data_IF_451016821979
#
_entry.id   IF_451016821979
#
_cell.length_a   1.000
_cell.length_b   1.000
_cell.length_c   1.000
_cell.angle_alpha   90.00
_cell.angle_beta   90.00
_cell.angle_gamma   90.00
#
_symmetry.space_group_name_H-M   'P 1'
#
loop_
_entity.id
_entity.type
_entity.pdbx_description
1 polymer ?
#
# COMPACT_ATOMS: atom_id res chain seq x y z
N UNK A 1 29.04 -3.94 -4.82
CA UNK A 1 29.05 -4.87 -4.93
C UNK A 1 27.41 -5.34 -6.21
N UNK A 2 26.17 -4.91 -5.81
CA UNK A 2 24.76 -5.29 -6.46
C UNK A 2 24.82 -4.66 -8.09
N UNK A 3 25.36 -3.25 -7.78
CA UNK A 3 25.47 -2.48 -9.15
C UNK A 3 26.31 -3.15 -9.85
N UNK A 4 27.63 -3.74 -9.52
CA UNK A 4 28.58 -4.47 -10.19
C UNK A 4 28.24 -5.64 -10.38
N UNK A 5 27.76 -6.63 -9.86
CA UNK A 5 26.96 -7.52 -10.36
C UNK A 5 26.10 -7.23 -11.51
N UNK A 6 25.08 -6.54 -11.68
CA UNK A 6 24.00 -6.55 -12.73
C UNK A 6 25.24 -5.81 -13.87
N UNK A 7 26.09 -5.14 -14.02
CA UNK A 7 26.92 -5.14 -14.85
C UNK A 7 28.04 -5.77 -15.61
N UNK A 8 28.03 -6.92 -14.08
CA UNK A 8 28.80 -8.07 -15.09
C UNK A 8 28.11 -8.73 -16.20
N UNK A 9 27.04 -9.18 -15.30
CA UNK A 9 26.10 -9.34 -15.83
C UNK A 9 25.48 -8.76 -17.26
N UNK A 10 25.12 -7.64 -16.98
CA UNK A 10 24.86 -7.01 -18.69
C UNK A 10 26.21 -7.25 -19.27
N UNK A 11 27.30 -7.29 -19.60
CA UNK A 11 28.87 -7.63 -20.04
C UNK A 11 28.46 -8.83 -21.00
N UNK A 12 27.89 -9.83 -20.11
CA UNK A 12 28.01 -10.98 -20.29
C UNK A 12 27.05 -11.36 -21.67
N UNK A 13 25.89 -10.70 -21.12
CA UNK A 13 24.88 -10.99 -22.12
C UNK A 13 24.65 -9.51 -23.59
N UNK A 14 25.58 -9.29 -24.06
CA UNK A 14 25.91 -8.15 -24.43
C UNK A 14 25.46 -8.68 -25.98
N UNK A 15 25.90 -10.05 -26.06
CA UNK A 15 26.01 -10.79 -27.72
C UNK A 15 25.02 -11.65 -27.95
N UNK A 16 23.75 -11.40 -26.97
CA UNK A 16 22.78 -12.61 -26.53
C UNK A 16 21.27 -12.16 -27.54
N UNK A 17 21.52 -12.68 -28.53
CA UNK A 17 20.09 -11.87 -29.09
C UNK A 17 18.27 -12.37 -28.51
N UNK A 18 18.50 -13.34 -27.76
CA UNK A 18 17.37 -14.25 -27.24
C UNK A 18 17.99 -14.20 -25.53
N UNK A 19 16.63 -13.98 -25.05
CA UNK A 19 17.36 -13.97 -23.48
C UNK A 19 16.22 -14.94 -22.75
N UNK A 20 15.97 -15.46 -22.04
CA UNK A 20 14.99 -16.42 -21.22
C UNK A 20 15.35 -15.72 -19.95
N UNK A 21 13.85 -15.13 -19.35
CA UNK A 21 14.19 -15.09 -17.63
C UNK A 21 13.13 -15.83 -16.92
N UNK A 22 13.22 -16.02 -15.22
CA UNK A 22 12.40 -16.17 -14.41
C UNK A 22 12.91 -14.86 -13.41
N UNK A 23 11.35 -14.31 -13.38
CA UNK A 23 11.14 -13.53 -12.28
C UNK A 23 10.43 -13.66 -10.88
N UNK A 24 11.33 -12.82 -9.70
CA UNK A 24 9.86 -13.45 -8.64
C UNK A 24 10.37 -12.01 -7.87
N UNK A 25 9.71 -11.88 -7.21
CA UNK A 25 9.80 -10.60 -6.02
C UNK A 25 8.87 -11.77 -4.67
N UNK A 26 9.73 -10.93 -3.52
CA UNK A 26 9.18 -11.65 -2.40
C UNK A 26 9.10 -10.42 -1.15
N UNK A 27 8.15 -10.27 -0.54
CA UNK A 27 7.21 -9.37 0.89
C UNK A 27 7.23 -10.01 2.03
N UNK A 28 8.08 -9.46 3.08
CA UNK A 28 7.72 -10.60 4.31
C UNK A 28 7.14 -8.78 5.57
N UNK A 29 6.38 -9.32 6.26
CA UNK A 29 6.00 -8.59 7.81
C UNK A 29 5.27 -7.06 6.85
N UNK A 30 4.65 -7.51 5.89
CA UNK A 30 3.69 -6.45 5.72
C UNK A 30 3.36 -5.56 6.32
N UNK A 31 2.81 -4.20 6.21
CA UNK A 31 2.10 -3.42 7.21
C UNK A 31 2.93 -2.91 8.44
N UNK A 32 4.39 -3.38 8.56
CA UNK A 32 5.08 -3.26 9.74
C UNK A 32 6.23 -2.11 9.76
N UNK A 33 7.29 -1.93 10.58
CA UNK A 33 8.05 -1.12 10.15
C UNK A 33 9.36 -1.90 9.83
N UNK A 34 8.79 -3.23 10.00
CA UNK A 34 10.01 -4.35 9.31
C UNK A 34 9.76 -4.68 8.20
N UNK A 35 8.89 -4.25 7.37
CA UNK A 35 8.70 -4.67 6.18
C UNK A 35 10.03 -4.72 5.12
N UNK A 36 10.14 -5.69 5.02
CA UNK A 36 11.42 -6.14 3.77
C UNK A 36 10.80 -6.38 2.54
N UNK A 37 11.32 -6.32 1.06
CA UNK A 37 11.09 -6.99 0.32
C UNK A 37 12.68 -7.09 -0.89
N UNK A 38 12.35 -7.90 -1.36
CA UNK A 38 13.19 -8.42 -2.40
C UNK A 38 12.48 -8.82 -3.80
N UNK A 39 13.18 -8.73 -4.81
CA UNK A 39 13.54 -8.66 -6.13
C UNK A 39 13.97 -9.37 -6.87
N UNK A 40 14.38 -10.70 -7.73
CA UNK A 40 15.14 -10.96 -8.47
C UNK A 40 15.18 -11.67 -9.59
N UNK A 41 15.83 -12.22 -10.50
CA UNK A 41 15.41 -12.78 -11.69
C UNK A 41 16.86 -14.05 -11.55
N UNK A 42 16.35 -15.18 -12.70
CA UNK A 42 16.93 -15.57 -12.77
C UNK A 42 17.19 -16.41 -14.89
N UNK A 43 18.55 -15.85 -15.24
CA UNK A 43 18.34 -16.16 -16.96
C UNK A 43 18.94 -18.00 -17.17
N UNK A 44 17.97 -18.23 -17.97
CA UNK A 44 18.25 -19.93 -18.47
C UNK A 44 18.44 -19.68 -20.06
N UNK A 45 19.71 -20.72 -19.93
CA UNK A 45 19.69 -20.87 -21.48
C UNK A 45 19.17 -21.64 -22.50
N UNK A 46 19.03 -22.11 -23.70
CA UNK A 46 18.50 -22.97 -24.65
C UNK A 46 18.22 -24.51 -23.62
N UNK A 47 19.53 -24.98 -22.83
CA UNK A 47 19.80 -26.26 -22.72
C UNK A 47 19.00 -26.06 -21.36
N UNK A 48 17.95 -25.32 -20.77
CA UNK A 48 17.63 -25.02 -19.48
C UNK A 48 18.51 -25.12 -18.34
N UNK A 49 19.78 -24.63 -18.47
CA UNK A 49 20.70 -24.57 -17.53
C UNK A 49 20.79 -23.19 -16.95
N UNK A 50 20.99 -22.69 -15.26
CA UNK A 50 20.80 -21.21 -14.90
C UNK A 50 22.10 -20.75 -15.44
N UNK A 51 22.22 -19.86 -16.05
CA UNK A 51 23.63 -18.84 -16.75
C UNK A 51 23.83 -17.80 -15.61
N UNK A 52 23.15 -17.28 -15.50
CA UNK A 52 23.04 -16.44 -14.40
C UNK A 52 21.63 -16.49 -13.27
N UNK A 53 22.12 -15.70 -11.72
CA UNK A 53 20.90 -15.21 -11.06
C UNK A 53 21.25 -13.69 -10.08
N UNK A 54 20.09 -13.23 -10.42
CA UNK A 54 20.48 -11.78 -9.23
C UNK A 54 18.85 -11.52 -8.24
N UNK A 55 19.49 -11.33 -7.05
CA UNK A 55 18.73 -11.04 -5.96
C UNK A 55 19.03 -9.93 -5.64
N UNK A 56 18.62 -8.88 -5.01
CA UNK A 56 18.60 -8.49 -4.26
C UNK A 56 17.26 -7.14 -3.27
N UNK A 57 17.86 -6.52 -1.86
CA UNK A 57 16.63 -6.02 -1.25
C UNK A 57 16.56 -5.13 -1.88
N UNK A 58 15.39 -4.11 -1.61
CA UNK A 58 14.46 -3.01 -2.19
C UNK A 58 14.27 -2.11 -1.01
N UNK A 59 14.44 -0.86 -1.22
CA UNK A 59 13.60 0.10 0.12
C UNK A 59 12.44 1.40 -0.75
N UNK A 60 11.68 1.60 0.13
CA UNK A 60 10.49 2.10 -0.12
C UNK A 60 9.20 1.56 -0.55
N UNK A 61 8.11 2.03 -0.13
CA UNK A 61 6.73 1.31 -0.63
C UNK A 61 6.56 0.08 -0.73
N UNK A 62 6.14 -0.62 0.52
CA UNK A 62 6.52 -1.77 0.62
C UNK A 62 5.30 -2.37 0.11
N UNK A 63 5.61 -3.20 -1.71
CA UNK A 63 4.09 -4.13 -1.88
C UNK A 63 4.44 -5.03 -2.46
N UNK A 64 4.17 -6.15 -2.75
CA UNK A 64 4.45 -7.50 -3.36
C UNK A 64 4.80 -7.19 -4.73
N UNK A 65 3.39 -6.01 -5.38
CA UNK A 65 3.38 -5.92 -6.69
C UNK A 65 4.70 -4.97 -7.22
N UNK A 66 5.41 -4.14 -6.40
CA UNK A 66 6.37 -3.62 -6.38
C UNK A 66 7.62 -4.66 -6.88
N UNK A 67 8.12 -5.52 -5.88
CA UNK A 67 9.21 -6.54 -6.02
C UNK A 67 8.99 -7.15 -7.35
N UNK A 68 7.74 -7.67 -8.04
CA UNK A 68 7.44 -8.31 -9.20
C UNK A 68 7.95 -7.14 -10.24
N UNK A 69 7.70 -6.10 -10.42
CA UNK A 69 7.50 -4.90 -11.40
C UNK A 69 9.16 -4.72 -11.38
N UNK A 70 9.74 -4.40 -10.17
CA UNK A 70 11.28 -4.54 -10.08
C UNK A 70 12.12 -5.74 -10.22
N UNK A 71 11.80 -6.83 -10.23
CA UNK A 71 12.53 -7.78 -11.22
C UNK A 71 12.35 -7.68 -12.25
N UNK A 72 11.38 -7.41 -13.08
CA UNK A 72 11.18 -7.31 -14.61
C UNK A 72 12.44 -6.18 -14.75
N UNK A 73 11.97 -4.90 -14.16
CA UNK A 73 13.37 -3.88 -14.36
C UNK A 73 14.51 -4.26 -14.25
N UNK A 74 14.68 -5.00 -13.54
CA UNK A 74 16.53 -5.61 -13.21
C UNK A 74 16.89 -6.24 -14.40
N UNK A 75 16.02 -7.28 -14.87
CA UNK A 75 16.38 -7.98 -15.95
C UNK A 75 16.49 -6.80 -17.51
N UNK A 76 15.57 -5.89 -17.58
CA UNK A 76 15.21 -5.22 -18.44
C UNK A 76 16.57 -4.17 -18.79
N UNK A 77 17.33 -3.90 -17.12
CA UNK A 77 18.72 -3.23 -17.14
C UNK A 77 19.69 -3.82 -17.59
N UNK A 78 19.51 -5.13 -17.65
CA UNK A 78 20.69 -6.41 -18.09
C UNK A 78 20.71 -6.79 -19.55
N UNK A 79 19.39 -6.68 -19.91
CA UNK A 79 19.25 -6.69 -21.50
C UNK A 79 20.02 -6.00 -22.33
N UNK A 80 20.89 -6.65 -23.30
CA UNK A 80 21.46 -5.73 -24.79
C UNK A 80 20.07 -5.06 -25.63
N UNK A 81 20.69 -4.47 -26.80
CA UNK A 81 19.86 -3.56 -27.42
C UNK A 81 19.43 -4.96 -28.28
N UNK A 82 17.91 -4.34 -28.83
CA UNK A 82 17.36 -5.49 -29.82
C UNK A 82 17.18 -7.14 -29.53
N UNK A 83 17.42 -6.87 -28.33
CA UNK A 83 17.38 -8.48 -27.87
C UNK A 83 15.91 -9.26 -27.51
N UNK A 84 15.00 -10.33 -27.84
CA UNK A 84 14.17 -11.12 -28.00
C UNK A 84 14.50 -11.48 -26.58
N UNK A 85 13.10 -11.39 -25.35
CA UNK A 85 13.35 -11.29 -24.25
C UNK A 85 11.85 -12.37 -23.98
N UNK A 86 12.18 -13.29 -23.49
CA UNK A 86 11.46 -14.55 -22.63
C UNK A 86 11.11 -14.03 -21.10
N UNK A 87 10.09 -13.36 -20.82
CA UNK A 87 9.89 -13.37 -19.27
C UNK A 87 8.56 -14.25 -18.77
N UNK A 88 9.31 -15.05 -18.12
CA UNK A 88 8.63 -16.24 -16.96
C UNK A 88 7.91 -15.90 -16.00
N UNK A 89 6.98 -15.23 -15.11
CA UNK A 89 6.30 -14.69 -14.16
C UNK A 89 4.95 -15.08 -13.92
N UNK A 90 4.65 -15.48 -12.44
CA UNK A 90 3.84 -15.70 -12.03
C UNK A 90 2.96 -14.52 -11.27
N UNK A 91 2.96 -13.34 -11.50
CA UNK A 91 2.46 -12.34 -11.24
C UNK A 91 1.85 -11.57 -12.75
N UNK A 92 0.36 -11.88 -12.63
CA UNK A 92 -0.30 -11.14 -13.71
C UNK A 92 -0.63 -9.75 -13.54
N UNK A 93 -0.30 -9.68 -12.56
CA UNK A 93 -0.69 -7.91 -12.19
C UNK A 93 0.58 -7.09 -12.94
N UNK A 94 2.20 -7.38 -13.09
CA UNK A 94 2.82 -6.91 -13.69
C UNK A 94 2.75 -6.96 -15.00
N UNK A 95 2.28 -8.39 -15.64
CA UNK A 95 1.74 -8.61 -17.01
C UNK A 95 1.10 -7.52 -17.70
N UNK A 96 -0.04 -7.42 -17.01
CA UNK A 96 -1.36 -6.37 -17.01
C UNK A 96 -0.90 -4.91 -17.20
N UNK A 97 -0.02 -4.84 -16.26
CA UNK A 97 -0.15 -2.91 -16.26
C UNK A 97 1.84 -2.83 -17.35
N UNK A 98 2.22 -3.45 -17.25
CA UNK A 98 3.06 -3.56 -18.41
C UNK A 98 2.71 -3.07 -19.92
N UNK A 99 2.35 -4.39 -20.20
CA UNK A 99 1.14 -4.47 -21.21
C UNK A 99 -0.25 -3.52 -21.88
N UNK A 100 -0.21 -2.70 -20.35
CA UNK A 100 -1.82 -1.70 -20.78
C UNK A 100 -0.79 -0.71 -21.47
N UNK A 101 0.15 0.04 -20.66
CA UNK A 101 0.89 1.19 -20.85
C UNK A 101 1.95 1.06 -22.01
N UNK A 102 2.19 -0.44 -22.06
CA UNK A 102 3.07 -0.63 -23.63
C UNK A 102 2.38 0.12 -24.58
N UNK A 103 0.95 -0.93 -25.23
CA UNK A 103 0.11 -0.79 -25.90
C UNK A 103 -0.87 0.64 -26.19
N UNK A 104 -0.66 1.64 -25.07
CA UNK A 104 -1.44 2.70 -24.89
C UNK A 104 -0.36 3.89 -25.52
N UNK A 105 -0.45 4.26 -26.70
CA UNK A 105 0.69 5.53 -26.83
C UNK A 105 0.14 6.61 -26.59
N UNK A 106 -1.26 6.68 -25.85
CA UNK A 106 -1.50 8.00 -25.08
C UNK A 106 -1.18 8.67 -23.64
N UNK A 107 -0.42 7.31 -22.88
CA UNK A 107 -0.58 7.10 -21.96
C UNK A 107 0.32 8.54 -21.07
N UNK A 108 -0.45 9.04 -20.45
CA UNK A 108 0.11 10.61 -20.16
C UNK A 108 0.35 10.61 -19.01
N UNK A 109 1.81 11.41 -18.25
CA UNK A 109 1.93 12.27 -17.24
C UNK A 109 1.35 12.15 -16.22
N UNK A 110 -0.02 12.60 -16.46
CA UNK A 110 -0.92 12.62 -15.42
C UNK A 110 -1.36 10.97 -15.57
N UNK A 111 -1.37 10.52 -16.17
CA UNK A 111 -2.02 8.82 -15.79
C UNK A 111 -1.08 7.86 -15.44
N UNK A 112 0.21 8.28 -14.90
CA UNK A 112 1.39 8.29 -14.29
C UNK A 112 0.76 7.97 -12.78
N UNK A 113 0.73 9.72 -12.65
CA UNK A 113 0.23 10.05 -11.04
C UNK A 113 -1.01 9.50 -10.49
N UNK A 114 -1.69 8.73 -11.77
CA UNK A 114 -3.15 8.28 -11.27
C UNK A 114 -3.05 6.92 -10.96
N UNK A 115 -2.14 5.85 -11.31
CA UNK A 115 -1.61 5.00 -10.52
C UNK A 115 -1.62 4.46 -9.20
N UNK A 116 -2.41 3.85 -8.35
CA UNK A 116 -2.56 3.62 -7.67
C UNK A 116 -0.77 3.78 -6.22
N UNK A 117 0.03 2.74 -6.63
CA UNK A 117 1.52 2.68 -6.88
C UNK A 117 2.28 2.08 -7.79
N UNK A 118 3.78 2.72 -7.06
CA UNK A 118 4.60 1.94 -7.83
C UNK A 118 5.01 2.85 -9.16
N UNK A 119 3.99 3.98 -9.46
CA UNK A 119 4.26 4.88 -10.85
C UNK A 119 5.73 5.48 -11.05
N UNK A 120 6.95 4.95 -10.42
CA UNK A 120 8.33 5.83 -11.19
C UNK A 120 8.88 4.42 -11.45
N UNK A 121 8.67 2.77 -10.57
CA UNK A 121 9.17 1.89 -11.42
C UNK A 121 8.45 1.56 -12.99
N UNK A 122 7.21 2.09 -12.68
CA UNK A 122 6.54 1.49 -13.89
C UNK A 122 6.86 2.33 -15.29
N UNK A 123 7.23 3.72 -15.02
CA UNK A 123 7.91 4.51 -16.20
C UNK A 123 9.35 4.40 -16.08
N UNK A 124 9.88 3.37 -15.49
CA UNK A 124 10.97 2.80 -15.92
C UNK A 124 11.40 2.34 -16.91
N UNK A 125 10.13 1.30 -17.26
CA UNK A 125 10.02 -0.31 -17.75
C UNK A 125 9.95 0.52 -19.23
N UNK A 126 8.81 0.92 -19.68
CA UNK A 126 8.37 1.29 -20.87
C UNK A 126 9.54 1.89 -21.94
N UNK A 127 10.16 2.90 -21.51
CA UNK A 127 11.17 3.81 -22.00
C UNK A 127 12.75 3.18 -22.21
N UNK A 128 12.46 2.34 -21.29
CA UNK A 128 13.97 1.16 -21.40
C UNK A 128 13.37 0.13 -22.82
N UNK A 129 12.25 -0.23 -22.61
CA UNK A 129 12.04 -1.31 -23.59
C UNK A 129 12.05 -0.78 -24.90
N UNK A 130 11.25 0.43 -25.19
CA UNK A 130 11.68 1.73 -26.57
C UNK A 130 13.28 1.62 -26.70
N UNK A 131 13.68 2.31 -25.64
CA UNK A 131 15.27 2.62 -25.92
C UNK A 131 16.22 1.58 -26.32
N UNK A 132 16.02 0.47 -25.84
CA UNK A 132 16.76 -0.56 -26.67
C UNK A 132 15.95 -1.70 -27.58
N UNK A 133 15.08 -1.08 -28.25
CA UNK A 133 14.45 -2.05 -29.02
C UNK A 133 14.41 -3.48 -28.48
N UNK A 134 13.49 -3.68 -27.69
CA UNK A 134 13.37 -4.76 -26.76
C UNK A 134 11.92 -5.42 -27.53
N UNK A 135 12.23 -6.53 -27.44
CA UNK A 135 11.41 -7.15 -28.11
C UNK A 135 10.93 -8.58 -26.69
N UNK A 136 9.40 -8.01 -26.18
CA UNK A 136 8.84 -9.10 -24.79
C UNK A 136 8.19 -10.24 -25.37
N UNK A 137 7.90 -11.16 -24.58
CA UNK A 137 7.00 -12.73 -24.64
C UNK A 137 6.94 -12.59 -23.30
N UNK A 138 5.56 -12.60 -22.40
CA UNK A 138 4.98 -12.32 -21.40
C UNK A 138 5.05 -13.99 -20.68
N UNK A 139 5.14 -15.06 -20.12
CA UNK A 139 4.84 -16.19 -20.11
C UNK A 139 4.23 -16.10 -18.52
N UNK A 140 2.80 -16.22 -18.68
CA UNK A 140 2.09 -16.72 -17.30
C UNK A 140 2.81 -17.59 -16.75
N UNK A 141 3.07 -18.17 -15.50
CA UNK A 141 3.80 -19.09 -14.83
C UNK A 141 2.54 -19.45 -13.36
N UNK A 142 1.64 -20.60 -13.89
CA UNK A 142 0.80 -21.19 -12.97
C UNK A 142 1.38 -21.14 -11.63
N UNK A 143 0.46 -20.21 -10.66
CA UNK A 143 0.85 -20.61 -8.77
C UNK A 143 0.69 -22.46 -8.60
N UNK A 144 1.68 -22.93 -8.18
CA UNK A 144 1.60 -24.07 -7.67
C UNK A 144 1.76 -25.17 -8.90
N UNK A 145 2.30 -24.79 -10.10
CA UNK A 145 2.56 -25.85 -11.10
C UNK A 145 3.78 -26.52 -11.41
N UNK A 146 4.31 -26.84 -10.03
CA UNK A 146 5.69 -27.19 -9.43
C UNK A 146 6.89 -26.68 -10.61
N UNK A 147 7.36 -25.62 -11.23
CA UNK A 147 7.78 -25.29 -11.97
C UNK A 147 9.25 -24.71 -11.44
N UNK A 148 10.42 -25.47 -11.75
CA UNK A 148 11.69 -25.57 -10.89
C UNK A 148 12.58 -24.56 -10.92
N UNK A 149 12.77 -23.62 -11.80
CA UNK A 149 12.86 -22.34 -12.53
C UNK A 149 11.91 -21.03 -11.70
N UNK A 150 10.70 -20.87 -11.25
CA UNK A 150 9.91 -20.38 -10.78
C UNK A 150 10.26 -20.74 -8.83
N UNK A 151 9.98 -21.83 -8.88
CA UNK A 151 10.62 -22.07 -7.08
C UNK A 151 11.90 -21.71 -6.76
N UNK A 152 13.11 -21.71 -7.43
CA UNK A 152 14.27 -21.62 -7.17
C UNK A 152 14.57 -19.78 -7.15
N UNK A 153 14.00 -19.38 -8.08
CA UNK A 153 13.90 -17.98 -7.70
C UNK A 153 13.14 -17.48 -6.54
N UNK A 154 11.50 -18.02 -5.91
CA UNK A 154 11.23 -17.74 -5.28
C UNK A 154 12.10 -18.11 -3.71
N UNK A 155 13.15 -19.27 -3.29
CA UNK A 155 13.48 -19.65 -2.86
C UNK A 155 15.00 -18.20 -2.32
N UNK A 156 15.15 -18.45 -4.00
CA UNK A 156 16.43 -16.91 -3.79
C UNK A 156 15.86 -15.94 -3.11
N UNK A 157 14.82 -15.35 -3.50
CA UNK A 157 14.29 -13.89 -3.18
C UNK A 157 13.82 -14.38 -1.47
N UNK A 158 13.46 -15.44 -1.08
CA UNK A 158 13.44 -15.77 0.94
C UNK A 158 14.41 -15.49 1.05
N UNK A 159 15.73 -15.98 0.79
CA UNK A 159 17.29 -15.95 1.25
C UNK A 159 17.75 -14.67 1.53
N UNK A 160 17.45 -13.88 0.09
CA UNK A 160 17.89 -12.02 0.02
C UNK A 160 17.27 -11.57 1.06
N UNK A 161 16.30 -11.60 2.09
CA UNK A 161 15.84 -11.00 3.26
C UNK A 161 16.49 -11.22 4.04
N UNK A 162 17.78 -12.51 4.26
CA UNK A 162 18.63 -11.81 5.33
C UNK A 162 20.08 -11.33 4.72
N UNK A 163 19.70 -11.14 3.51
CA UNK A 163 21.68 -10.02 2.42
C UNK A 163 21.91 -9.06 3.68
N UNK A 164 22.90 -9.09 4.35
CA UNK A 164 23.27 -7.94 5.30
C UNK A 164 23.84 -6.87 4.12
N UNK A 165 23.30 -6.90 2.70
CA UNK A 165 24.54 -5.66 1.80
C UNK A 165 23.38 -4.89 1.64
N UNK A 166 23.59 -3.58 1.46
CA UNK A 166 22.54 -2.51 1.08
C UNK A 166 21.78 -2.55 -0.24
N UNK A 167 20.64 -2.10 0.38
CA UNK A 167 19.20 -2.19 -0.60
C UNK A 167 20.13 -1.46 -1.94
N UNK A 168 19.38 -2.17 -2.91
CA UNK A 168 19.47 -1.57 -4.53
C UNK A 168 18.38 -0.40 -4.77
N UNK A 169 19.44 0.70 -5.15
CA UNK A 169 18.21 2.33 -5.04
C UNK A 169 18.97 2.40 -6.50
N UNK A 170 17.29 3.05 -7.83
CA UNK A 170 17.58 3.07 -8.89
C UNK A 170 17.50 5.13 -8.85
N UNK A 171 18.73 5.62 -8.47
CA UNK A 171 19.28 7.09 -8.71
C UNK A 171 19.35 7.54 -9.58
N UNK A 172 19.05 7.20 -10.98
CA UNK A 172 18.69 7.77 -12.33
C UNK A 172 17.25 7.21 -13.03
N UNK A 173 16.60 7.77 -13.37
CA UNK A 173 15.65 6.79 -14.15
C UNK A 173 15.87 7.35 -15.72
N UNK A 174 15.06 6.19 -16.24
CA UNK A 174 14.91 5.95 -17.78
C UNK A 174 14.03 7.19 -18.37
N UNK A 175 13.45 7.81 -17.80
CA UNK A 175 12.39 8.47 -18.25
C UNK A 175 12.82 10.09 -18.11
N UNK A 176 12.10 10.88 -19.02
CA UNK A 176 12.16 12.39 -19.28
C UNK A 176 11.01 12.99 -19.32
N UNK A 177 10.09 12.20 -19.01
CA UNK A 177 8.42 12.76 -19.50
C UNK A 177 8.54 14.04 -17.80
N UNK A 178 8.90 13.44 -16.59
CA UNK A 178 8.86 14.08 -15.75
C UNK A 178 9.99 14.31 -15.11
N UNK A 179 9.88 16.14 -15.25
CA UNK A 179 11.20 16.89 -14.53
C UNK A 179 11.30 16.75 -13.53
N UNK A 180 10.75 17.27 -12.41
CA UNK A 180 10.64 17.31 -11.20
C UNK A 180 9.77 16.03 -9.92
N UNK A 181 10.44 15.29 -9.66
CA UNK A 181 9.40 13.78 -8.44
C UNK A 181 9.42 14.54 -7.70
N UNK A 182 8.21 14.79 -7.22
CA UNK A 182 7.94 15.21 -5.29
C UNK A 182 8.08 13.87 -4.71
N UNK A 183 8.63 14.37 -3.47
CA UNK A 183 9.17 13.76 -2.33
C UNK A 183 8.46 14.55 -1.01
N UNK A 184 8.94 13.30 -0.24
CA UNK A 184 8.36 13.17 1.16
C UNK A 184 9.79 12.88 1.50
N UNK A 185 10.62 13.77 2.53
CA UNK A 185 11.66 13.83 3.52
C UNK A 185 13.05 12.88 2.43
N UNK A 186 13.09 13.28 1.52
CA UNK A 186 13.95 12.85 0.40
C UNK A 186 13.78 11.41 -0.35
N UNK A 187 12.56 11.09 -0.10
CA UNK A 187 11.79 9.51 -0.69
C UNK A 187 10.95 9.61 -1.82
N UNK A 188 11.14 9.57 -2.96
CA UNK A 188 9.85 9.86 -3.73
C UNK A 188 8.89 9.37 -3.92
N UNK A 189 8.00 9.98 -4.34
CA UNK A 189 6.66 9.49 -3.97
C UNK A 189 6.06 8.72 -4.96
N UNK A 190 5.75 7.69 -4.84
CA UNK A 190 5.34 6.43 -5.47
C UNK A 190 4.25 5.87 -5.64
N UNK A 191 3.40 6.80 -5.09
CA UNK A 191 1.56 6.79 -5.19
C UNK A 191 0.81 8.18 -5.55
N UNK A 192 -0.43 7.37 -5.80
CA UNK A 192 -1.23 8.58 -6.25
C UNK A 192 -1.03 9.79 -5.58
N UNK A 193 -0.20 10.92 -6.46
CA UNK A 193 0.19 12.20 -5.97
C UNK A 193 -1.01 13.25 -5.05
N UNK A 194 -2.10 13.19 -5.75
CA UNK A 194 -3.30 14.02 -5.04
C UNK A 194 -3.67 13.27 -3.75
N UNK A 195 -3.74 12.48 -3.80
CA UNK A 195 -4.35 11.41 -2.46
C UNK A 195 -3.09 11.51 -1.33
N UNK A 196 -2.01 11.06 -1.95
CA UNK A 196 -0.83 11.50 -1.04
C UNK A 196 -0.76 13.00 -0.28
N UNK A 197 -0.84 13.76 -1.25
CA UNK A 197 -0.96 15.25 -0.79
C UNK A 197 -2.10 15.27 0.40
N UNK A 198 -3.08 14.96 -0.06
CA UNK A 198 -4.74 14.87 0.80
C UNK A 198 -4.40 13.89 2.41
N UNK A 199 -3.96 13.29 2.04
CA UNK A 199 -3.59 12.28 3.27
C UNK A 199 -2.91 12.81 4.20
N UNK A 200 -1.81 13.20 3.54
CA UNK A 200 -0.69 14.14 4.51
C UNK A 200 -1.35 15.17 5.36
N UNK A 201 -1.61 16.05 4.53
CA UNK A 201 -2.60 17.73 5.05
C UNK A 201 -3.20 17.10 6.20
N UNK A 202 -4.34 16.19 5.89
CA UNK A 202 -4.79 15.69 6.96
C UNK A 202 -4.83 15.14 8.01
N UNK A 203 -3.44 14.72 7.94
CA UNK A 203 -2.79 13.71 9.14
C UNK A 203 -2.18 14.69 9.95
N UNK A 204 -1.43 15.80 9.29
CA UNK A 204 -0.72 17.13 9.65
C UNK A 204 -2.03 17.83 10.94
N UNK A 205 -2.80 17.83 10.13
CA UNK A 205 -4.20 18.68 10.36
C UNK A 205 -4.95 17.90 11.48
N UNK A 206 -4.78 17.04 11.77
CA UNK A 206 -5.09 15.93 13.22
C UNK A 206 -4.24 15.96 13.77
N UNK A 207 -2.57 15.98 13.85
CA UNK A 207 -1.58 16.31 14.80
C UNK A 207 -2.25 17.44 15.41
N UNK A 208 -2.24 18.44 14.85
CA UNK A 208 -2.17 19.73 15.50
C UNK A 208 -3.16 19.52 16.02
N UNK A 209 -4.26 19.26 15.75
CA UNK A 209 -5.74 18.98 16.62
C UNK A 209 -5.13 18.39 18.04
N UNK A 210 -4.84 17.16 17.51
CA UNK A 210 -4.70 16.50 19.30
C UNK A 210 -3.84 17.17 19.82
N UNK A 211 -2.79 17.78 19.16
CA UNK A 211 -1.57 18.59 20.13
C UNK A 211 -1.97 20.03 20.73
N UNK A 212 -3.14 20.54 20.65
CA UNK A 212 -3.81 21.54 21.06
C UNK A 212 -3.85 21.38 22.38
N UNK A 213 -3.60 22.00 23.53
CA UNK A 213 -3.21 22.00 24.57
C UNK A 213 -4.75 21.75 25.74
N UNK A 214 -5.70 21.87 25.21
CA UNK A 214 -7.23 21.92 25.43
C UNK A 214 -7.35 20.16 25.29
N UNK A 215 -6.60 19.82 24.08
CA UNK A 215 -6.96 18.31 23.64
C UNK A 215 -6.23 17.40 23.74
N UNK A 216 -5.01 17.74 24.42
CA UNK A 216 -4.02 16.57 24.64
C UNK A 216 -4.61 15.77 25.44
N UNK A 217 -5.09 15.82 26.35
CA UNK A 217 -5.51 14.88 27.43
C UNK A 217 -6.45 13.28 26.63
N UNK A 218 -7.46 13.81 25.80
CA UNK A 218 -8.00 12.80 24.81
C UNK A 218 -6.81 12.17 24.10
N UNK A 219 -5.80 12.47 23.74
CA UNK A 219 -5.10 11.69 23.01
C UNK A 219 -4.59 10.13 23.15
N UNK A 220 -4.61 9.35 24.30
CA UNK A 220 -5.07 8.16 24.78
C UNK A 220 -5.83 7.74 25.25
N UNK A 221 -6.80 8.50 25.78
CA UNK A 221 -8.13 7.93 25.86
C UNK A 221 -9.27 7.81 25.10
N UNK A 222 -9.29 8.28 23.79
CA UNK A 222 -10.22 8.25 23.14
C UNK A 222 -9.58 7.42 21.83
N UNK A 223 -10.53 6.53 21.50
CA UNK A 223 -10.18 5.19 20.27
C UNK A 223 -10.92 6.42 19.00
N UNK A 224 -9.86 6.74 19.03
CA UNK A 224 -9.81 7.61 17.51
C UNK A 224 -10.43 7.32 16.48
N UNK A 225 -9.78 6.04 16.36
CA UNK A 225 -9.71 4.98 14.93
C UNK A 225 -11.45 4.72 14.87
N UNK A 226 -11.69 4.76 15.98
CA UNK A 226 -13.97 3.94 16.09
C UNK A 226 -14.01 5.72 15.37
N UNK A 227 -13.88 6.89 16.54
CA UNK A 227 -14.59 7.95 16.73
C UNK A 227 -14.28 8.52 14.83
N UNK A 228 -13.05 8.45 14.12
CA UNK A 228 -13.14 9.12 13.27
C UNK A 228 -14.28 8.01 12.12
N UNK A 229 -14.26 7.04 12.51
CA UNK A 229 -15.10 6.03 11.53
C UNK A 229 -15.96 6.30 11.80
N UNK A 230 -16.95 6.81 12.91
CA UNK A 230 -18.63 7.02 12.97
C UNK A 230 -18.66 8.73 12.52
N UNK A 231 -17.66 9.31 12.67
CA UNK A 231 -17.86 10.81 12.17
C UNK A 231 -17.77 11.33 10.96
N UNK A 232 -16.66 10.37 10.46
CA UNK A 232 -16.42 10.74 8.87
C UNK A 232 -16.80 10.03 8.25
N UNK A 233 -17.69 8.65 8.19
CA UNK A 233 -18.33 7.67 7.38
C UNK A 233 -19.13 8.96 6.50
N UNK A 234 -18.41 9.52 5.59
CA UNK A 234 -19.64 9.64 4.53
C UNK A 234 -19.35 8.59 3.22
N UNK A 235 -20.70 8.37 2.98
CA UNK A 235 -20.57 6.99 2.07
C UNK A 235 -19.78 7.20 0.52
N UNK A 236 -19.58 6.16 -0.33
CA UNK A 236 -19.32 6.20 -1.66
C UNK A 236 -19.16 7.32 -1.93
N UNK A 237 -18.05 7.94 -2.61
CA UNK A 237 -18.11 9.35 -3.73
C UNK A 237 -18.60 9.25 -4.62
N UNK A 238 -19.97 9.11 -5.01
CA UNK A 238 -20.76 9.89 -6.21
C UNK A 238 -20.23 11.18 -6.65
N UNK A 239 -20.13 11.11 -7.73
CA UNK A 239 -19.65 12.17 -8.44
C UNK A 239 -19.77 13.86 -8.05
N UNK A 240 -19.36 14.55 -8.10
CA UNK A 240 -19.19 16.30 -8.13
C UNK A 240 -19.84 16.69 -8.80
N UNK A 241 -21.37 16.81 -8.69
CA UNK A 241 -22.29 17.92 -9.52
C UNK A 241 -22.34 19.04 -8.12
N UNK A 242 -22.23 20.59 -8.53
CA UNK A 242 -22.02 21.45 -7.10
C UNK A 242 -23.47 22.03 -6.68
N UNK A 243 -24.30 21.37 -7.35
CA UNK A 243 -25.54 21.25 -6.92
C UNK A 243 -26.22 20.78 -5.14
N UNK A 244 -25.90 19.40 -4.97
CA UNK A 244 -25.99 18.93 -3.97
C UNK A 244 -25.21 17.99 -2.60
N UNK A 245 -25.20 18.47 -1.81
CA UNK A 245 -24.16 18.46 -0.85
C UNK A 245 -25.23 17.41 0.42
N UNK A 246 -26.30 17.19 -0.35
CA UNK A 246 -27.13 16.32 0.60
C UNK A 246 -26.97 14.81 0.24
N UNK A 247 -25.28 14.11 0.52
CA UNK A 247 -25.60 13.05 1.25
C UNK A 247 -26.13 11.95 2.01
N UNK A 248 -27.12 11.05 0.88
CA UNK A 248 -28.05 10.39 1.96
C UNK A 248 -26.36 8.97 2.53
N UNK A 249 -26.67 9.09 3.83
CA UNK A 249 -25.74 8.47 5.01
C UNK A 249 -25.88 6.89 4.64
N UNK A 250 -24.65 6.06 4.41
CA UNK A 250 -24.90 4.72 4.31
C UNK A 250 -25.24 3.61 5.46
N UNK A 251 -25.97 4.39 6.37
CA UNK A 251 -26.23 3.69 7.57
C UNK A 251 -27.81 4.01 7.81
N UNK A 252 -28.11 5.56 7.61
CA UNK A 252 -29.42 6.04 7.30
C UNK A 252 -29.72 6.67 6.56
N UNK A 253 -30.94 6.68 5.36
CA UNK A 253 -31.61 7.32 4.79
C UNK A 253 -32.41 8.42 4.76
N UNK A 254 -32.35 8.44 6.00
CA UNK A 254 -33.49 9.46 6.31
C UNK A 254 -32.21 11.17 6.25
N UNK A 255 -32.72 12.38 6.04
CA UNK A 255 -32.01 13.24 5.11
C UNK A 255 -31.95 14.33 6.79
N UNK A 256 -30.72 15.06 6.67
CA UNK A 256 -30.11 15.93 6.98
C UNK A 256 -29.01 15.57 8.52
N UNK A 257 -27.39 15.60 8.14
CA UNK A 257 -26.71 15.26 9.58
C UNK A 257 -26.82 16.64 10.45
N UNK A 258 -27.38 15.93 11.62
CA UNK A 258 -27.43 17.64 12.62
C UNK A 258 -26.95 16.27 13.62
N UNK A 259 -26.19 17.29 14.33
CA UNK A 259 -25.14 16.74 15.78
C UNK A 259 -26.24 16.01 16.35
N UNK A 260 -26.86 16.14 16.89
CA UNK A 260 -28.48 15.65 17.22
C UNK A 260 -28.63 14.07 16.13
N UNK A 261 -28.46 13.83 15.16
CA UNK A 261 -28.68 12.94 14.27
C UNK A 261 -27.25 12.05 14.35
N UNK A 262 -26.43 12.21 14.63
CA UNK A 262 -25.13 11.46 14.82
C UNK A 262 -25.67 11.14 15.87
N UNK A 263 -25.49 11.18 17.22
CA UNK A 263 -25.90 10.36 18.14
C UNK A 263 -27.13 9.86 18.71
N UNK A 264 -28.19 10.53 18.06
CA UNK A 264 -29.33 9.60 18.29
C UNK A 264 -30.09 8.55 16.91
N UNK A 265 -28.97 8.16 15.86
CA UNK A 265 -29.17 7.75 14.42
C UNK A 265 -29.85 6.49 15.41
N UNK A 266 -31.04 5.64 15.00
CA UNK A 266 -31.47 4.14 15.41
C UNK A 266 -30.39 3.17 14.87
N UNK A 267 -30.48 3.86 13.32
CA UNK A 267 -28.73 2.11 13.10
C UNK A 267 -27.46 2.96 13.01
N UNK A 268 -27.08 3.52 13.90
CA UNK A 268 -26.09 3.81 14.47
C UNK A 268 -25.96 3.17 16.16
N UNK A 269 -26.76 2.55 16.73
CA UNK A 269 -26.95 1.96 18.02
C UNK A 269 -25.81 1.44 18.83
N UNK A 270 -25.63 0.28 17.67
CA UNK A 270 -24.66 -1.07 17.76
C UNK A 270 -23.67 -0.50 18.18
N UNK A 271 -23.20 0.44 16.89
CA UNK A 271 -21.73 1.13 16.95
C UNK A 271 -20.96 1.87 18.12
N UNK A 272 -22.21 2.66 18.91
CA UNK A 272 -22.32 3.42 20.26
C UNK A 272 -21.85 2.71 20.89
N UNK A 273 -22.79 1.69 21.12
CA UNK A 273 -22.97 0.68 22.26
C UNK A 273 -21.10 0.26 21.90
N UNK A 274 -21.06 0.15 21.02
CA UNK A 274 -19.42 -0.45 21.24
C UNK A 274 -18.35 0.62 22.02
N UNK A 275 -18.68 1.80 21.32
CA UNK A 275 -17.88 2.78 21.79
C UNK A 275 -18.30 3.02 23.32
N UNK A 276 -19.10 3.14 24.01
CA UNK A 276 -19.78 3.48 25.19
C UNK A 276 -19.10 2.29 25.80
N UNK A 277 -19.31 0.64 25.50
CA UNK A 277 -18.66 -0.38 26.35
C UNK A 277 -17.22 0.10 26.33
N UNK A 278 -16.87 -0.02 24.93
CA UNK A 278 -15.11 0.38 25.46
C UNK A 278 -14.71 1.42 26.22
N UNK A 279 -15.37 2.49 26.01
CA UNK A 279 -15.05 3.51 27.54
C UNK A 279 -15.36 2.98 28.51
N UNK A 280 -16.32 2.35 28.31
CA UNK A 280 -17.17 1.50 30.42
C UNK A 280 -15.81 0.68 30.71
N UNK A 281 -15.53 -0.48 30.01
CA UNK A 281 -14.00 -1.08 30.27
C UNK A 281 -12.75 -0.19 30.57
N UNK A 282 -12.23 0.66 29.49
CA UNK A 282 -11.27 1.24 29.86
C UNK A 282 -11.52 1.69 31.47
N UNK A 283 -12.52 2.66 31.95
CA UNK A 283 -12.53 3.09 33.19
C UNK A 283 -12.76 1.65 34.39
N UNK A 284 -13.00 1.27 33.89
CA UNK A 284 -13.23 -0.02 34.98
C UNK A 284 -12.07 -0.64 35.17
N UNK A 285 -11.19 -1.02 33.90
CA UNK A 285 -9.58 -1.46 34.21
C UNK A 285 -9.24 -0.29 35.04
N UNK A 286 -8.99 0.93 34.82
CA UNK A 286 -8.37 1.92 35.39
C UNK A 286 -8.33 1.99 36.39
N UNK A 287 -10.16 1.59 37.35
CA UNK A 287 -10.09 1.68 38.70
C UNK A 287 -10.17 0.58 39.57
N UNK A 288 -9.83 -0.81 38.43
CA UNK A 288 -9.32 -1.73 39.31
C UNK A 288 -7.82 -1.80 39.63
N UNK A 289 -7.09 -1.07 38.67
CA UNK A 289 -5.38 -1.29 38.58
C UNK A 289 -5.46 -0.16 40.46
N UNK A 290 -6.36 0.79 40.75
CA UNK A 290 -6.29 1.51 41.77
C UNK A 290 -6.94 1.05 42.83
N UNK A 291 -7.64 -0.05 42.73
CA UNK A 291 -8.77 -0.54 44.05
C UNK A 291 -8.61 -2.12 43.93
N UNK A 292 -8.13 -3.10 44.59
CA UNK A 292 -8.14 -4.72 44.61
C UNK A 292 -9.70 -4.73 45.16
N UNK A 293 -10.54 -4.29 45.63
CA UNK A 293 -11.21 -4.63 46.48
C UNK A 293 -12.70 -5.09 45.94
N UNK A 294 -13.08 -4.70 44.61
CA UNK A 294 -14.17 -4.61 44.29
C UNK A 294 -13.76 -5.27 42.82
N UNK A 295 -15.37 -6.40 42.22
CA UNK A 295 -14.63 -6.96 41.01
C UNK A 295 -15.15 -6.31 39.78
N UNK A 296 -14.43 -6.88 38.93
CA UNK A 296 -14.76 -5.85 37.46
C UNK A 296 -16.41 -5.92 37.21
N UNK A 297 -17.04 -7.12 37.28
CA UNK A 297 -18.78 -7.00 36.94
C UNK A 297 -19.45 -6.17 38.13
N UNK A 298 -19.09 -5.95 39.21
CA UNK A 298 -19.51 -5.23 40.32
C UNK A 298 -19.62 -3.10 39.63
N UNK A 299 -18.65 -3.19 39.64
CA UNK A 299 -18.05 -1.87 39.00
C UNK A 299 -19.19 -1.99 37.44
N UNK A 300 -19.06 -2.62 36.74
CA UNK A 300 -20.07 -2.52 35.47
C UNK A 300 -21.29 -2.74 35.76
N UNK A 301 -22.11 -3.08 36.63
CA UNK A 301 -23.25 -3.13 36.97
C UNK A 301 -23.53 -1.81 37.70
N UNK A 302 -22.74 -1.23 38.35
CA UNK A 302 -22.99 0.48 38.74
C UNK A 302 -22.52 1.15 37.77
N UNK A 303 -21.93 0.97 36.88
CA UNK A 303 -21.92 1.82 35.91
C UNK A 303 -23.40 2.18 35.07
N UNK A 304 -23.50 0.84 34.50
CA UNK A 304 -24.96 0.63 33.69
C UNK A 304 -26.14 1.15 34.55
N UNK A 305 -25.95 1.28 36.49
CA UNK A 305 -26.56 1.75 36.91
C UNK A 305 -26.78 3.46 37.14
N UNK A 306 -25.57 4.22 36.41
CA UNK A 306 -25.85 5.84 35.97
C UNK A 306 -26.20 6.11 35.13
N UNK A 307 -27.22 5.48 34.11
CA UNK A 307 -28.14 5.48 33.17
C UNK A 307 -27.55 6.30 32.10
N UNK A 308 -25.86 6.49 32.07
CA UNK A 308 -25.81 7.36 31.03
C UNK A 308 -25.83 7.30 29.28
N UNK A 309 -26.19 6.43 29.13
CA UNK A 309 -26.90 6.45 27.62
C UNK A 309 -28.25 6.60 27.67
N UNK A 310 -29.24 7.41 28.68
CA UNK A 310 -30.45 7.36 28.58
C UNK A 310 -31.35 8.51 27.19
N UNK A 311 -30.47 8.72 26.31
CA UNK A 311 -30.99 9.63 24.94
C UNK A 311 -31.33 9.08 24.11
N UNK A 312 -30.81 7.22 23.73
CA UNK A 312 -32.34 6.70 22.96
C UNK A 312 -33.49 5.94 22.99
N UNK A 313 -34.30 6.39 23.87
CA UNK A 313 -35.64 7.08 24.11
C UNK A 313 -36.20 7.96 24.06
N UNK A 314 -37.02 8.47 23.25
CA UNK A 314 -37.49 9.41 23.23
C UNK A 314 -38.11 10.28 24.71
N UNK A 315 -37.90 11.45 24.70
CA UNK A 315 -38.24 12.66 25.19
C UNK A 315 -37.98 13.90 24.69
N UNK A 316 -39.21 14.81 24.42
CA UNK A 316 -39.19 16.35 23.60
C UNK A 316 -38.32 16.98 24.88
N UNK A 317 -37.03 17.50 23.89
CA UNK A 317 -36.33 18.65 24.50
C UNK A 317 -37.03 19.69 23.40
N UNK A 318 -37.93 20.83 24.56
CA UNK A 318 -38.75 21.85 24.15
C UNK A 318 -37.62 23.05 24.84
N UNK A 319 -37.52 24.28 23.96
CA UNK A 319 -36.63 25.75 23.56
C UNK A 319 -36.22 25.45 25.42
#
# INVERSE_FOLDING_TARGET
>A
MKKETLHTIQQHLKEEDTLSFYTDGSLINANTQVASMTAGFICISDTNNITHSFTTTIENWPSSLRTELFAILLLLIVSPHGCRIDINTDSQNSINIIQHIYNNPTFSIRDYFRLPNNNLVINNIVPIIKEKNLTLRFNKIKAHNNDYFNKRIDQECKIAHYDSTPALVIKRHYFDNIQFIPQWGSIPIERRLRKFITDSSNLKNYLFFLHLPQNYKYKNIVDWDLTLWILCNNGEKSETNFEQHHSEYLLCAEEKKTFNHVWLCPYQTEAFSQLYNNFKNMLIFGILDLTTNISAQQLSDQFDLLLFTRSSHASNITF
#
